data_IF_688410695204
#
_entry.id   IF_688410695204
#
_cell.length_a   1.000
_cell.length_b   1.000
_cell.length_c   1.000
_cell.angle_alpha   90.00
_cell.angle_beta   90.00
_cell.angle_gamma   90.00
#
_symmetry.space_group_name_H-M   'P 1'
#
loop_
_entity.id
_entity.type
_entity.pdbx_description
1 polymer ?
#
# COMPACT_ATOMS: atom_id res chain seq x y z
N UNK A 1 -23.66 -31.44 7.63
CA UNK A 1 -24.42 -29.91 8.02
C UNK A 1 -24.26 -28.88 7.30
N UNK A 2 -24.97 -28.40 6.56
CA UNK A 2 -25.01 -27.26 5.11
C UNK A 2 -25.13 -25.77 5.78
N UNK A 3 -23.37 -25.71 5.57
CA UNK A 3 -22.97 -24.52 6.08
C UNK A 3 -22.75 -23.64 4.98
N UNK A 4 -23.58 -22.18 5.50
CA UNK A 4 -23.10 -20.78 4.26
C UNK A 4 -21.43 -20.85 4.44
N UNK A 5 -21.06 -21.02 3.65
CA UNK A 5 -19.45 -20.36 3.14
C UNK A 5 -19.50 -19.08 3.05
N UNK A 6 -20.47 -18.33 3.09
CA UNK A 6 -20.57 -16.93 3.30
C UNK A 6 -20.32 -16.30 4.71
N UNK A 7 -20.61 -17.18 5.82
CA UNK A 7 -20.53 -16.49 6.99
C UNK A 7 -19.51 -17.20 7.50
N UNK A 8 -18.94 -18.66 6.92
CA UNK A 8 -17.45 -19.18 7.11
C UNK A 8 -16.11 -17.84 7.11
N UNK A 9 -15.83 -17.05 8.04
CA UNK A 9 -14.68 -16.21 8.15
C UNK A 9 -13.52 -16.66 7.71
N UNK A 10 -13.03 -17.95 7.05
CA UNK A 10 -11.46 -18.59 6.56
C UNK A 10 -12.10 -18.63 5.29
N UNK A 11 -12.58 -18.94 4.88
CA UNK A 11 -13.20 -18.92 3.24
C UNK A 11 -12.96 -17.86 2.32
N UNK A 12 -12.55 -18.37 1.29
CA UNK A 12 -12.73 -16.89 0.13
C UNK A 12 -13.66 -16.44 -0.10
N UNK A 13 -14.37 -17.39 0.01
CA UNK A 13 -16.24 -16.50 -0.58
C UNK A 13 -16.37 -15.13 0.68
N UNK A 14 -16.38 -15.80 1.72
CA UNK A 14 -16.67 -14.85 3.03
C UNK A 14 -15.59 -13.42 2.95
N UNK A 15 -14.25 -13.60 2.34
CA UNK A 15 -13.23 -12.80 2.22
C UNK A 15 -13.82 -11.69 1.40
N UNK A 16 -13.86 -12.21 0.26
CA UNK A 16 -14.18 -11.99 -0.66
C UNK A 16 -15.88 -10.70 -0.96
N UNK A 17 -16.46 -11.16 -0.45
CA UNK A 17 -17.75 -10.72 0.33
C UNK A 17 -17.48 -9.28 1.01
N UNK A 18 -16.89 -9.22 2.21
CA UNK A 18 -16.74 -8.78 3.09
C UNK A 18 -15.36 -7.76 2.62
N UNK A 19 -14.80 -7.68 1.75
CA UNK A 19 -13.82 -6.69 0.88
C UNK A 19 -12.34 -7.04 1.48
N UNK A 20 -12.17 -8.04 2.22
CA UNK A 20 -10.89 -8.36 2.50
C UNK A 20 -9.89 -9.09 1.54
N UNK A 21 -10.03 -9.10 0.40
CA UNK A 21 -9.72 -9.36 -0.70
C UNK A 21 -9.85 -8.20 -1.87
N UNK A 22 -8.69 -8.19 -2.97
CA UNK A 22 -9.00 -7.74 -4.25
C UNK A 22 -10.16 -8.24 -5.35
N UNK A 23 -10.94 -7.63 -5.30
CA UNK A 23 -12.38 -8.17 -5.94
C UNK A 23 -12.72 -7.68 -7.81
N UNK A 24 -12.37 -6.62 -7.52
CA UNK A 24 -12.22 -5.92 -8.69
C UNK A 24 -10.87 -5.45 -9.22
N UNK A 25 -10.47 -6.46 -10.53
CA UNK A 25 -9.07 -5.75 -10.91
C UNK A 25 -8.98 -6.49 -11.94
N UNK A 26 -8.38 -6.07 -13.24
CA UNK A 26 -8.07 -6.41 -14.46
C UNK A 26 -7.56 -7.76 -14.74
N UNK A 27 -6.39 -7.61 -13.94
CA UNK A 27 -5.66 -8.67 -13.43
C UNK A 27 -6.54 -10.35 -13.60
N UNK A 28 -7.49 -10.10 -13.16
CA UNK A 28 -8.90 -11.33 -12.79
C UNK A 28 -9.37 -12.20 -14.12
N UNK A 29 -9.75 -10.89 -14.80
CA UNK A 29 -10.23 -11.02 -16.02
C UNK A 29 -9.75 -12.14 -17.16
N UNK A 30 -8.39 -12.50 -17.01
CA UNK A 30 -7.62 -13.67 -17.59
C UNK A 30 -7.56 -14.89 -17.37
N UNK A 31 -8.71 -14.86 -16.28
CA UNK A 31 -8.87 -16.50 -15.90
C UNK A 31 -10.28 -16.46 -16.30
N UNK A 32 -11.03 -16.57 -17.43
CA UNK A 32 -11.92 -16.17 -17.94
C UNK A 32 -12.00 -17.66 -18.39
N UNK A 33 -13.19 -18.81 -17.95
CA UNK A 33 -13.32 -19.79 -19.24
C UNK A 33 -13.77 -19.42 -20.95
N UNK A 34 -13.09 -20.19 -21.12
CA UNK A 34 -12.96 -20.11 -23.07
C UNK A 34 -13.91 -21.55 -23.23
N UNK A 35 -15.21 -20.81 -23.76
CA UNK A 35 -15.88 -22.17 -24.28
C UNK A 35 -16.06 -22.37 -26.07
N UNK A 36 -15.11 -21.85 -26.29
CA UNK A 36 -14.32 -21.97 -27.71
C UNK A 36 -12.95 -22.59 -27.90
N UNK A 37 -12.49 -23.61 -28.53
CA UNK A 37 -11.07 -23.84 -28.61
C UNK A 37 -10.53 -23.08 -29.90
N UNK A 38 -9.00 -22.75 -29.77
CA UNK A 38 -8.38 -22.35 -30.90
C UNK A 38 -7.44 -23.33 -30.73
N UNK A 39 -7.14 -23.59 -32.76
CA UNK A 39 -6.43 -24.77 -32.87
C UNK A 39 -4.76 -23.82 -32.45
N UNK A 40 -4.12 -25.16 -31.80
CA UNK A 40 -2.70 -24.92 -31.47
C UNK A 40 -1.97 -23.94 -32.50
N UNK A 41 -1.44 -23.10 -32.10
CA UNK A 41 0.20 -21.98 -32.39
C UNK A 41 0.85 -22.09 -31.38
N UNK A 42 2.38 -22.83 -32.17
CA UNK A 42 3.30 -22.38 -30.82
C UNK A 42 3.61 -21.50 -29.98
N UNK A 43 3.55 -20.15 -31.31
CA UNK A 43 3.96 -18.37 -31.01
C UNK A 43 2.69 -18.12 -30.22
N UNK A 44 1.53 -18.48 -29.97
CA UNK A 44 0.76 -18.04 -29.34
C UNK A 44 0.88 -18.78 -27.99
N UNK A 45 1.06 -20.37 -27.68
CA UNK A 45 1.61 -20.66 -26.37
C UNK A 45 2.81 -20.02 -25.99
N UNK A 46 3.57 -19.90 -26.51
CA UNK A 46 4.90 -19.19 -25.80
C UNK A 46 4.59 -17.83 -25.28
N UNK A 47 3.79 -16.97 -25.83
CA UNK A 47 3.26 -15.90 -25.77
C UNK A 47 2.43 -15.72 -24.34
N UNK A 48 1.33 -17.21 -24.00
CA UNK A 48 0.42 -16.48 -22.84
C UNK A 48 1.39 -17.33 -21.75
N UNK A 49 2.52 -17.95 -21.90
CA UNK A 49 2.93 -18.12 -20.65
C UNK A 49 3.80 -17.81 -20.48
N UNK A 50 4.65 -16.54 -21.04
CA UNK A 50 4.77 -14.93 -20.78
C UNK A 50 4.34 -14.30 -20.44
N UNK A 51 3.11 -13.99 -20.80
CA UNK A 51 1.90 -13.06 -20.02
C UNK A 51 1.20 -13.64 -18.57
N UNK A 52 1.09 -15.07 -18.65
CA UNK A 52 0.67 -15.47 -17.09
C UNK A 52 1.50 -15.31 -16.36
N UNK A 53 2.83 -15.77 -16.07
CA UNK A 53 3.75 -15.07 -15.58
C UNK A 53 3.92 -14.02 -15.13
N UNK A 54 4.03 -12.69 -15.86
CA UNK A 54 3.75 -10.81 -15.80
C UNK A 54 2.39 -11.03 -15.20
N UNK A 55 1.72 -11.37 -15.01
CA UNK A 55 0.17 -11.11 -15.11
C UNK A 55 0.02 -11.44 -13.64
N UNK A 56 0.44 -12.91 -13.04
CA UNK A 56 0.31 -13.05 -11.97
C UNK A 56 1.82 -12.20 -10.76
N UNK A 57 2.56 -11.69 -11.07
CA UNK A 57 3.39 -10.54 -10.29
C UNK A 57 2.55 -9.60 -10.36
N UNK A 58 2.13 -8.99 -10.98
CA UNK A 58 0.92 -7.44 -11.48
C UNK A 58 -0.07 -8.00 -10.16
N UNK A 59 -0.56 -8.66 -10.12
CA UNK A 59 -1.61 -9.42 -9.24
C UNK A 59 -0.69 -9.33 -7.57
N UNK A 60 0.18 -10.10 -7.56
CA UNK A 60 0.79 -10.12 -6.15
C UNK A 60 1.30 -8.75 -5.75
N UNK A 61 1.82 -8.15 -6.50
CA UNK A 61 2.25 -6.94 -6.39
C UNK A 61 0.70 -6.05 -5.62
N UNK A 62 -0.52 -5.96 -6.78
CA UNK A 62 -1.98 -4.93 -6.94
C UNK A 62 -2.31 -5.49 -5.05
N UNK A 63 -2.31 -6.59 -5.18
CA UNK A 63 -2.84 -7.38 -3.35
C UNK A 63 -2.04 -6.98 -2.14
N UNK A 64 -0.80 -6.80 -2.49
CA UNK A 64 0.20 -6.64 -1.29
C UNK A 64 -0.22 -4.99 -1.23
N UNK A 65 -0.54 -4.28 -2.38
CA UNK A 65 -0.86 -2.79 -1.82
C UNK A 65 -2.23 -2.66 -1.43
N UNK A 66 -3.44 -3.54 -1.63
CA UNK A 66 -4.66 -3.41 -0.92
C UNK A 66 -4.45 -4.12 0.61
N UNK A 67 -3.36 -5.25 0.96
CA UNK A 67 -3.60 -5.26 2.32
C UNK A 67 -2.94 -4.00 2.79
N UNK A 68 -1.93 -3.61 2.55
CA UNK A 68 -1.14 -2.18 3.65
C UNK A 68 -2.20 -1.29 3.30
N UNK A 69 -2.99 -0.83 2.05
CA UNK A 69 -4.04 0.30 2.45
C UNK A 69 -4.64 -0.32 3.33
N UNK A 70 -5.37 -1.51 3.19
CA UNK A 70 -6.60 -2.00 4.46
C UNK A 70 -6.18 -1.77 5.80
N UNK A 71 -4.68 -1.92 6.29
CA UNK A 71 -3.94 -2.33 7.32
C UNK A 71 -3.70 -1.07 7.92
N UNK A 72 -3.72 0.15 7.18
CA UNK A 72 -3.20 1.69 7.09
C UNK A 72 -3.82 2.09 8.63
N UNK A 73 -3.30 3.16 9.46
CA UNK A 73 -4.16 3.26 10.53
C UNK A 73 -4.52 2.55 11.82
N UNK A 74 -4.31 1.30 11.80
CA UNK A 74 -3.82 0.16 12.84
C UNK A 74 -2.61 0.54 13.85
N UNK A 75 -1.98 0.91 13.19
CA UNK A 75 -0.62 1.36 13.99
C UNK A 75 -0.99 2.14 14.78
N UNK A 76 -1.71 3.60 14.70
CA UNK A 76 -1.97 4.42 14.90
C UNK A 76 -2.88 4.46 16.14
N UNK A 77 -4.34 3.16 15.59
CA UNK A 77 -5.12 2.67 16.87
C UNK A 77 -4.26 2.04 17.96
N UNK A 78 -3.26 1.27 17.52
CA UNK A 78 -2.62 0.57 18.62
C UNK A 78 -1.79 1.46 19.21
N UNK A 79 -1.30 2.87 19.01
CA UNK A 79 -0.33 3.95 19.63
C UNK A 79 -1.42 4.37 20.79
N UNK A 80 -3.07 4.63 20.45
CA UNK A 80 -3.98 5.28 20.77
C UNK A 80 -4.15 4.38 22.24
N UNK A 81 -4.31 3.12 21.74
CA UNK A 81 -4.56 1.95 22.77
C UNK A 81 -3.70 1.83 23.69
N UNK A 82 -2.61 1.73 23.26
CA UNK A 82 -1.30 2.06 24.38
C UNK A 82 -1.36 2.83 24.89
N UNK A 83 -1.15 4.09 24.62
CA UNK A 83 -1.68 5.49 25.52
C UNK A 83 -2.16 5.41 27.02
N UNK A 84 -3.67 4.81 26.10
CA UNK A 84 -5.15 4.47 27.34
C UNK A 84 -4.37 3.68 28.05
N UNK A 85 -3.80 2.38 28.36
CA UNK A 85 -3.46 1.22 28.38
C UNK A 85 -2.58 1.87 29.97
N UNK A 86 -1.74 2.26 29.70
CA UNK A 86 -0.41 3.24 30.16
C UNK A 86 -0.83 4.26 31.17
N UNK A 87 -1.60 5.05 30.69
CA UNK A 87 -2.57 5.97 32.26
C UNK A 87 -3.39 5.49 32.89
N UNK A 88 -4.41 4.37 32.40
CA UNK A 88 -5.29 3.42 33.41
C UNK A 88 -4.13 2.27 34.32
N UNK A 89 -3.51 2.04 34.01
CA UNK A 89 -2.00 1.10 34.55
C UNK A 89 -0.64 1.44 35.19
N UNK A 90 -0.86 2.66 35.38
CA UNK A 90 0.69 3.47 36.08
C UNK A 90 0.76 2.71 36.89
N UNK A 91 0.79 2.90 38.01
CA UNK A 91 0.68 1.91 39.19
C UNK A 91 1.74 0.51 38.70
N UNK A 92 1.09 0.03 37.77
CA UNK A 92 2.40 -1.47 37.30
C UNK A 92 3.65 -1.25 36.86
N UNK A 93 3.73 0.26 36.34
CA UNK A 93 5.04 1.03 36.12
C UNK A 93 6.32 1.12 37.19
N UNK A 94 7.52 0.71 36.96
CA UNK A 94 8.14 0.46 37.51
C UNK A 94 8.64 1.90 38.16
N UNK A 95 8.93 2.56 39.36
CA UNK A 95 9.05 4.30 40.07
C UNK A 95 10.43 4.37 39.60
N UNK A 96 10.23 4.60 38.54
CA UNK A 96 12.07 5.10 37.86
C UNK A 96 12.16 6.48 38.62
N UNK A 97 13.46 6.63 39.69
CA UNK A 97 13.76 7.84 39.97
C UNK A 97 14.24 8.96 39.10
N UNK A 98 14.07 10.01 39.39
CA UNK A 98 14.30 11.33 38.65
C UNK A 98 15.92 11.31 37.98
N UNK A 99 16.54 10.80 39.06
CA UNK A 99 18.16 10.66 38.64
C UNK A 99 18.44 9.43 37.47
N UNK A 100 17.48 8.32 37.33
CA UNK A 100 17.81 7.22 36.34
C UNK A 100 17.15 7.86 35.19
N UNK A 101 15.71 8.66 35.10
CA UNK A 101 15.04 8.89 33.81
C UNK A 101 16.31 10.19 33.09
N UNK A 102 16.92 11.43 34.10
CA UNK A 102 17.52 11.99 33.23
C UNK A 102 18.99 11.46 32.73
N UNK A 103 19.97 10.14 33.61
CA UNK A 103 20.80 9.42 32.78
C UNK A 103 19.97 9.12 31.42
N UNK A 104 19.17 8.48 31.34
CA UNK A 104 18.79 7.67 30.17
C UNK A 104 18.53 8.66 29.02
N UNK A 105 17.94 10.08 29.32
CA UNK A 105 17.88 11.42 28.20
C UNK A 105 19.26 11.63 28.17
N UNK A 106 20.04 11.74 28.51
CA UNK A 106 21.40 12.20 28.63
C UNK A 106 22.16 11.41 27.80
N UNK A 107 22.12 10.29 27.59
CA UNK A 107 22.53 9.46 27.22
C UNK A 107 21.86 8.77 25.12
N UNK A 108 20.68 9.15 25.46
CA UNK A 108 19.97 8.99 24.17
C UNK A 108 19.99 10.28 22.93
N UNK A 109 20.90 11.45 23.22
CA UNK A 109 21.15 12.71 22.18
C UNK A 109 22.13 11.97 21.29
N UNK A 110 22.19 11.19 20.54
CA UNK A 110 23.69 10.81 19.18
C UNK A 110 22.70 9.95 18.01
N UNK A 111 21.92 9.11 18.60
CA UNK A 111 21.43 8.30 17.17
C UNK A 111 20.33 8.47 16.17
N UNK A 112 19.43 9.41 16.79
CA UNK A 112 18.05 10.23 16.00
C UNK A 112 18.58 11.29 14.58
N UNK A 113 19.78 12.02 15.08
CA UNK A 113 19.97 12.65 13.83
C UNK A 113 20.92 11.92 12.79
N UNK A 114 21.35 10.61 12.74
CA UNK A 114 21.70 10.28 11.60
C UNK A 114 20.55 9.27 11.03
N UNK A 115 19.51 8.91 10.69
CA UNK A 115 18.47 8.32 10.65
C UNK A 115 17.68 9.32 9.74
N UNK A 116 18.27 9.86 8.77
CA UNK A 116 17.05 10.84 7.63
C UNK A 116 17.13 9.80 6.47
N UNK A 117 15.97 9.28 6.90
CA UNK A 117 15.28 8.46 5.93
C UNK A 117 15.15 9.66 4.50
N UNK A 118 16.18 8.91 3.73
CA UNK A 118 15.92 10.41 2.34
C UNK A 118 14.56 10.26 1.90
N UNK A 119 13.88 11.13 2.00
CA UNK A 119 12.93 11.56 1.54
C UNK A 119 12.77 11.90 -0.61
N UNK A 120 12.75 10.58 -0.90
CA UNK A 120 12.83 11.02 -2.61
C UNK A 120 11.97 12.28 -2.62
N UNK A 121 13.03 13.66 -3.43
CA UNK A 121 12.56 14.44 -3.59
C UNK A 121 11.33 14.51 -4.83
N UNK A 122 10.17 14.61 -4.40
CA UNK A 122 8.90 14.36 -5.51
C UNK A 122 9.03 15.20 -6.55
N UNK A 123 9.76 15.04 -7.52
CA UNK A 123 9.90 16.44 -8.63
C UNK A 123 8.57 17.13 -8.88
N UNK A 124 8.36 17.94 -8.37
CA UNK A 124 6.88 18.74 -8.80
C UNK A 124 6.89 19.02 -10.50
N UNK A 125 6.40 18.09 -10.80
CA UNK A 125 6.18 19.01 -12.16
C UNK A 125 5.60 20.06 -12.13
N UNK A 126 6.80 21.00 -12.45
CA UNK A 126 6.48 22.74 -12.96
C UNK A 126 4.68 22.55 -14.03
N UNK A 127 3.73 22.87 -13.43
CA UNK A 127 2.63 23.01 -14.20
C UNK A 127 3.11 24.43 -14.77
N UNK A 128 3.37 24.28 -16.38
CA UNK A 128 3.30 25.07 -17.01
C UNK A 128 1.95 26.02 -16.89
N UNK A 129 2.34 27.52 -16.68
CA UNK A 129 1.29 28.34 -16.46
C UNK A 129 1.53 29.17 -17.95
N UNK A 130 0.18 27.62 -18.92
CA UNK A 130 -0.24 28.95 -20.20
C UNK A 130 -1.39 30.05 -19.49
N UNK A 131 -1.03 30.84 -20.08
CA UNK A 131 -1.63 31.95 -19.84
C UNK A 131 -2.38 32.59 -21.39
N UNK A 132 -4.13 32.36 -21.22
CA UNK A 132 -4.71 32.22 -22.54
C UNK A 132 -4.20 33.90 -22.82
N UNK A 133 -4.50 34.30 -23.78
CA UNK A 133 -4.33 35.69 -23.73
C UNK A 133 -5.83 35.86 -24.98
N UNK A 134 -6.34 36.60 -25.10
CA UNK A 134 -8.09 37.13 -25.91
C UNK A 134 -7.48 36.40 -27.41
N UNK A 135 -7.35 35.67 -28.03
CA UNK A 135 -7.23 35.90 -29.50
C UNK A 135 -6.91 34.24 -29.63
N UNK A 136 -6.10 33.48 -28.66
CA UNK A 136 -6.49 32.01 -29.31
C UNK A 136 -4.86 31.21 -29.88
N UNK A 137 -4.24 32.23 -29.33
CA UNK A 137 -2.73 31.70 -29.75
C UNK A 137 -1.76 31.22 -28.50
N UNK A 138 -0.45 30.16 -28.77
CA UNK A 138 0.21 29.38 -27.68
C UNK A 138 1.53 29.61 -28.30
N UNK A 139 2.15 30.44 -27.66
CA UNK A 139 3.79 30.45 -27.45
C UNK A 139 4.23 29.56 -26.48
N UNK A 140 5.17 28.53 -26.51
CA UNK A 140 6.08 28.08 -25.50
C UNK A 140 7.79 28.67 -26.07
N UNK A 141 8.10 29.53 -24.56
CA UNK A 141 9.02 30.15 -24.30
C UNK A 141 10.36 29.06 -23.76
N UNK A 142 10.61 28.77 -24.81
CA UNK A 142 12.18 27.56 -24.47
C UNK A 142 13.19 29.08 -23.58
N UNK A 143 13.70 28.97 -22.79
CA UNK A 143 14.75 29.25 -21.75
C UNK A 143 15.99 28.43 -21.97
N UNK A 144 16.95 28.70 -22.69
CA UNK A 144 18.28 27.50 -22.75
C UNK A 144 18.89 28.05 -21.38
N UNK A 145 19.04 26.80 -20.57
CA UNK A 145 20.39 27.00 -19.59
C UNK A 145 20.33 25.36 -18.97
#
# INVERSE_FOLDING_TARGET
MKRNPRKLKWTKAFRKSVGKEMTVDTTLQFAARRNIPVRYDRNLVSATLKAMQRVSEIRARRERVFFKNRMAGNKERVRARNRKLVAENEHLLPRQRASETMAAEMEEPLEVEAMEVPVQKVKEKKRVKQRMKVGGGMEDNMDVD
#
